data_IF_705435849223
#
_entry.id   IF_705435849223
#
_cell.length_a   1.000
_cell.length_b   1.000
_cell.length_c   1.000
_cell.angle_alpha   90.00
_cell.angle_beta   90.00
_cell.angle_gamma   90.00
#
_symmetry.space_group_name_H-M   'P 1'
#
loop_
_entity.id
_entity.type
_entity.pdbx_description
1 polymer ?
#
# COMPACT_ATOMS: atom_id res chain seq x y z
N UNK A 1 4.54 18.21 -2.56
CA UNK A 1 4.69 17.66 -3.99
C UNK A 1 3.59 16.88 -4.17
N UNK A 2 3.52 16.27 -5.07
CA UNK A 2 2.19 15.46 -5.97
C UNK A 2 2.60 13.72 -5.74
N UNK A 3 2.14 13.27 -4.96
CA UNK A 3 2.70 11.45 -4.80
C UNK A 3 1.48 10.53 -4.69
N UNK A 4 1.74 9.30 -5.28
CA UNK A 4 0.97 8.08 -5.45
C UNK A 4 1.16 7.14 -3.99
N UNK A 5 0.14 6.82 -2.80
CA UNK A 5 0.43 6.34 -2.24
C UNK A 5 -0.36 4.59 -2.30
N UNK A 6 0.63 3.71 -1.89
CA UNK A 6 0.11 2.02 -2.54
C UNK A 6 -0.06 1.96 -1.20
N UNK A 7 0.31 2.17 0.01
CA UNK A 7 0.03 1.37 1.67
C UNK A 7 -1.40 0.31 1.46
N UNK A 8 -2.37 0.75 1.13
CA UNK A 8 -3.62 0.35 1.12
C UNK A 8 -4.00 0.16 -0.36
N UNK A 9 -3.31 -0.32 -1.38
CA UNK A 9 -3.48 -0.48 -2.36
C UNK A 9 -4.75 -1.80 -3.31
N UNK A 10 -4.26 -2.48 -1.98
CA UNK A 10 -5.10 -4.24 -3.02
C UNK A 10 -6.67 -3.71 -1.75
N UNK A 11 -7.12 -3.14 -1.13
CA UNK A 11 -8.48 -2.57 -0.80
C UNK A 11 -9.00 -1.29 -0.89
N UNK A 12 -8.10 -0.27 -1.55
CA UNK A 12 -8.82 0.93 -1.47
C UNK A 12 -8.41 1.67 -2.41
N UNK A 13 -7.46 0.54 -3.77
CA UNK A 13 -6.58 1.61 -4.62
C UNK A 13 -5.40 2.32 -4.53
N UNK A 14 -5.11 3.05 -5.46
CA UNK A 14 -3.99 4.10 -5.39
C UNK A 14 -4.54 5.35 -4.79
N UNK A 15 -4.04 6.01 -3.90
CA UNK A 15 -4.28 7.02 -3.49
C UNK A 15 -3.35 7.96 -4.16
N UNK A 16 -4.07 9.32 -4.71
CA UNK A 16 -3.44 10.50 -5.71
C UNK A 16 -3.24 11.12 -4.34
N UNK A 17 -2.29 12.18 -4.42
CA UNK A 17 -2.33 13.06 -3.11
C UNK A 17 -1.15 14.40 -4.10
N UNK A 18 -2.22 15.34 -3.22
CA UNK A 18 -1.59 16.69 -4.05
C UNK A 18 -1.05 17.06 -2.48
N UNK A 19 -0.49 17.65 -2.12
CA UNK A 19 0.48 18.79 -1.09
C UNK A 19 1.61 17.50 -0.09
N UNK A 20 1.85 16.58 -0.39
CA UNK A 20 2.58 15.84 0.66
C UNK A 20 4.19 16.12 0.89
N UNK A 21 4.18 16.17 2.05
CA UNK A 21 5.49 16.78 2.45
C UNK A 21 6.45 15.55 2.80
N UNK A 22 7.77 15.88 2.51
CA UNK A 22 8.75 14.58 3.07
C UNK A 22 8.77 14.94 4.65
N UNK A 23 9.33 13.89 5.51
CA UNK A 23 9.41 13.64 6.69
C UNK A 23 10.19 12.60 7.69
N UNK A 24 10.89 12.36 8.78
CA UNK A 24 11.75 11.78 9.47
C UNK A 24 13.28 12.55 9.44
N UNK A 25 14.18 11.83 9.64
CA UNK A 25 15.47 12.12 9.76
C UNK A 25 16.25 11.78 8.97
N UNK A 26 15.88 10.85 7.79
CA UNK A 26 16.22 10.59 6.52
C UNK A 26 15.52 11.14 5.20
N UNK A 27 14.58 11.53 5.77
CA UNK A 27 13.32 12.12 4.75
C UNK A 27 12.67 11.09 3.86
N UNK A 28 12.91 9.51 3.84
CA UNK A 28 11.77 8.74 2.90
C UNK A 28 11.03 8.53 3.13
N UNK A 29 9.90 9.13 4.34
CA UNK A 29 8.78 9.19 4.47
C UNK A 29 8.00 9.91 3.87
N UNK A 30 6.84 10.10 4.07
CA UNK A 30 5.75 11.20 3.20
C UNK A 30 5.07 10.86 3.97
N UNK A 31 4.37 12.70 4.30
CA UNK A 31 3.29 12.95 5.13
C UNK A 31 2.14 13.78 4.41
N UNK A 32 0.97 13.34 4.94
CA UNK A 32 -0.26 13.62 3.54
C UNK A 32 -1.49 13.94 4.63
N UNK A 33 -2.50 14.90 4.16
CA UNK A 33 -3.77 14.63 4.86
C UNK A 33 -4.67 13.93 3.35
N UNK A 34 -5.49 12.78 4.27
CA UNK A 34 -6.05 11.99 3.40
C UNK A 34 -6.92 12.94 2.84
N UNK A 35 -7.88 13.26 3.59
CA UNK A 35 -8.95 14.62 3.52
C UNK A 35 -8.44 15.85 3.69
N UNK A 36 -9.18 17.11 3.12
CA UNK A 36 -8.98 18.37 3.48
C UNK A 36 -9.01 18.29 5.20
N UNK A 37 -10.46 17.75 5.86
CA UNK A 37 -10.65 18.06 6.82
C UNK A 37 -9.65 17.63 7.70
N UNK A 38 -8.94 16.38 7.36
CA UNK A 38 -8.80 15.40 8.38
C UNK A 38 -7.85 16.92 9.64
N UNK A 39 -7.96 16.28 10.79
CA UNK A 39 -7.40 16.93 11.79
C UNK A 39 -5.59 16.29 11.94
N UNK A 40 -5.85 14.70 11.54
CA UNK A 40 -4.30 14.67 11.93
C UNK A 40 -3.45 13.92 10.15
N UNK A 41 -2.44 14.36 10.79
CA UNK A 41 -1.54 13.78 9.34
C UNK A 41 -1.78 12.24 9.27
N UNK A 42 -1.24 11.67 8.46
CA UNK A 42 -1.22 10.34 7.79
C UNK A 42 0.14 10.08 7.08
N UNK A 43 1.01 9.31 7.04
CA UNK A 43 2.43 8.78 7.39
C UNK A 43 2.16 7.53 6.00
N UNK A 44 3.15 7.54 4.98
CA UNK A 44 3.87 6.50 4.33
C UNK A 44 4.71 6.35 4.60
N UNK A 45 5.09 5.15 4.62
CA UNK A 45 6.89 4.65 4.81
C UNK A 45 7.30 4.38 3.03
N UNK A 46 8.28 4.43 3.04
CA UNK A 46 9.12 4.24 1.98
C UNK A 46 8.36 3.25 1.21
N UNK A 47 8.95 2.96 0.07
CA UNK A 47 8.40 1.96 -1.00
C UNK A 47 6.84 1.88 -0.69
N UNK A 48 5.89 2.53 -0.27
CA UNK A 48 4.74 2.64 -0.26
C UNK A 48 4.06 3.91 -0.95
N UNK A 49 4.81 4.40 -1.21
CA UNK A 49 4.42 6.30 -1.86
C UNK A 49 5.70 6.06 -3.11
N UNK A 50 5.21 6.50 -3.97
CA UNK A 50 5.50 6.93 -5.27
C UNK A 50 5.53 8.32 -5.71
N UNK A 51 6.82 8.98 -6.68
CA UNK A 51 6.80 10.43 -8.02
C UNK A 51 6.36 9.85 -8.85
N UNK A 52 5.58 8.62 -9.42
CA UNK A 52 5.58 8.79 -10.67
C UNK A 52 4.31 7.52 -10.32
N UNK A 53 3.31 7.71 -11.15
CA UNK A 53 2.02 7.00 -10.98
C UNK A 53 1.94 5.35 -11.90
N UNK A 54 2.82 5.39 -12.86
CA UNK A 54 3.56 3.84 -13.13
C UNK A 54 4.50 3.21 -12.15
N UNK A 55 5.10 3.85 -11.61
CA UNK A 55 5.96 2.81 -10.46
C UNK A 55 4.82 2.45 -9.39
N UNK A 56 3.69 3.38 -9.27
CA UNK A 56 2.83 3.26 -8.09
C UNK A 56 1.94 1.69 -8.62
N UNK A 57 1.57 1.74 -9.79
CA UNK A 57 0.86 0.71 -10.57
C UNK A 57 1.68 -0.48 -10.47
N UNK A 58 3.11 -0.50 -11.03
CA UNK A 58 3.60 -1.59 -11.13
C UNK A 58 3.73 -2.50 -10.07
N UNK A 59 4.02 -1.37 -8.57
CA UNK A 59 4.62 -1.88 -7.31
C UNK A 59 2.58 -2.36 -6.76
N UNK A 60 1.81 -2.17 -7.05
CA UNK A 60 0.47 -2.49 -7.06
C UNK A 60 0.29 -4.02 -7.78
N UNK A 61 0.57 -4.23 -9.05
CA UNK A 61 0.82 -4.90 -9.36
C UNK A 61 1.13 -6.58 -9.03
N UNK A 62 2.74 -6.19 -8.31
CA UNK A 62 3.83 -6.79 -7.81
C UNK A 62 2.93 -7.15 -6.77
N UNK A 63 2.42 -6.26 -5.86
CA UNK A 63 1.59 -6.85 -4.48
C UNK A 63 0.37 -7.76 -4.76
N UNK A 64 -0.38 -7.28 -5.77
CA UNK A 64 -1.41 -8.17 -6.71
C UNK A 64 -1.30 -9.66 -6.72
N UNK A 65 0.01 -9.87 -7.22
CA UNK A 65 0.48 -11.12 -7.81
C UNK A 65 0.68 -11.67 -6.57
N UNK A 66 2.12 -11.41 -5.25
CA UNK A 66 2.45 -11.92 -4.31
C UNK A 66 0.62 -11.99 -3.50
N UNK A 67 0.06 -11.47 -3.47
CA UNK A 67 -0.99 -11.65 -2.55
C UNK A 67 -1.97 -13.03 -3.26
N UNK A 68 -2.29 -13.08 -4.48
CA UNK A 68 -2.97 -14.68 -4.92
C UNK A 68 -2.16 -15.31 -5.23
N UNK A 69 -0.73 -15.43 -4.90
CA UNK A 69 -0.23 -16.78 -5.18
C UNK A 69 0.27 -17.13 -3.31
N UNK A 70 -0.02 -15.97 -2.27
CA UNK A 70 -0.32 -16.19 -1.02
C UNK A 70 -1.85 -17.03 -0.16
N UNK A 71 -2.36 -16.48 -1.27
CA UNK A 71 -4.28 -16.67 -0.67
C UNK A 71 -4.23 -18.32 -1.49
N UNK A 72 -3.71 -18.43 -2.74
CA UNK A 72 -3.55 -20.20 -3.36
C UNK A 72 -2.90 -21.03 -2.44
N UNK A 73 -2.08 -20.62 -1.74
CA UNK A 73 -1.38 -21.46 -1.11
C UNK A 73 -2.02 -21.95 0.53
N UNK A 74 -2.85 -20.64 0.91
CA UNK A 74 -3.65 -21.44 2.07
C UNK A 74 -4.87 -21.85 1.56
N UNK A 75 -5.33 -21.57 0.42
CA UNK A 75 -6.98 -22.75 0.21
C UNK A 75 -6.23 -24.01 -0.31
N UNK A 76 -5.05 -24.14 -0.74
CA UNK A 76 -4.68 -25.88 -1.03
C UNK A 76 -4.29 -26.41 0.59
N UNK A 77 -3.78 -25.19 1.38
CA UNK A 77 -3.62 -25.99 2.78
C UNK A 77 -5.00 -26.26 3.27
N UNK A 78 -6.03 -25.03 3.18
CA UNK A 78 -7.74 -25.49 3.63
C UNK A 78 -7.74 -26.72 3.40
N UNK A 79 -7.71 -27.46 1.67
CA UNK A 79 -8.33 -28.35 1.05
C UNK A 79 -8.12 -29.52 1.48
N UNK A 80 -7.03 -29.94 2.09
CA UNK A 80 -5.73 -31.06 2.44
C UNK A 80 -5.72 -31.09 3.90
N UNK A 81 -6.37 -30.43 4.65
CA UNK A 81 -6.99 -30.21 6.47
C UNK A 81 -7.57 -31.21 6.27
N UNK A 82 -7.45 -32.31 7.12
CA UNK A 82 -8.18 -32.89 8.05
C UNK A 82 -8.72 -32.48 9.44
N UNK A 83 -9.93 -32.75 9.80
CA UNK A 83 -10.11 -32.20 10.68
C UNK A 83 -10.54 -33.41 11.80
N UNK A 84 -9.77 -33.92 12.92
CA UNK A 84 -9.36 -34.81 13.60
C UNK A 84 -10.26 -34.27 15.19
N UNK A 85 -11.14 -35.34 15.89
CA UNK A 85 -11.72 -34.74 16.86
C UNK A 85 -10.71 -35.32 18.15
#
# INVERSE_FOLDING_TARGET
MKVWITTYALSRGVLEVDGAERAGSNLDYVVYRRFARDRWRTFAKPGDWHTEKESALARVEEMRTKKIAAIEKQLEKLKTMKVTL
#
